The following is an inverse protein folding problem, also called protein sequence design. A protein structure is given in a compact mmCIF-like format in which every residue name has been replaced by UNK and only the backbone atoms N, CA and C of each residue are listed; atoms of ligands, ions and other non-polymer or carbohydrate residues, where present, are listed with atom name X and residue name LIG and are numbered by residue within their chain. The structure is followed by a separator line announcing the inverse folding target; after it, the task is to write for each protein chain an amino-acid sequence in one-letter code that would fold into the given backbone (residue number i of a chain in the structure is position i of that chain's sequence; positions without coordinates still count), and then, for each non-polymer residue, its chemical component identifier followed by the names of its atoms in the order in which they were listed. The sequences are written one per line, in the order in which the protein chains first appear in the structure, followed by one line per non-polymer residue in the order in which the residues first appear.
data_IF_393345213369
#
_entry.id   IF_393345213369
#
_cell.length_a   1.000
_cell.length_b   1.000
_cell.length_c   1.000
_cell.angle_alpha   90.00
_cell.angle_beta   90.00
_cell.angle_gamma   90.00
#
_symmetry.space_group_name_H-M   'P 1'
#
loop_
_entity.id
_entity.type
_entity.pdbx_description
1 polymer ?
#
# COMPACT_ATOMS: atom_id res chain seq x y z
N UNK A 1 27.88 39.26 3.29
CA UNK A 1 27.54 38.15 4.38
C UNK A 1 26.03 38.07 4.61
N UNK A 2 25.00 39.07 4.48
CA UNK A 2 23.74 39.25 4.67
C UNK A 2 22.92 38.08 3.31
N UNK A 3 23.78 38.59 2.23
CA UNK A 3 23.11 38.26 0.83
C UNK A 3 23.04 36.55 1.10
N UNK A 4 24.44 36.08 1.13
CA UNK A 4 24.73 34.42 1.24
C UNK A 4 23.52 33.98 2.89
N UNK A 5 23.67 34.65 3.51
CA UNK A 5 22.53 34.11 4.90
C UNK A 5 21.35 33.96 4.75
N UNK A 6 20.69 35.13 3.58
CA UNK A 6 19.53 35.21 3.00
C UNK A 6 19.06 34.01 2.20
N UNK A 7 19.83 34.01 0.98
CA UNK A 7 20.10 32.86 0.02
C UNK A 7 19.86 31.21 0.66
N UNK A 8 20.88 31.24 1.67
CA UNK A 8 21.18 30.06 2.28
C UNK A 8 19.93 29.83 3.16
N UNK A 9 18.98 30.66 3.56
CA UNK A 9 17.63 30.30 4.78
C UNK A 9 16.86 29.82 3.21
N UNK A 10 16.92 30.91 1.99
CA UNK A 10 15.99 30.65 0.95
C UNK A 10 16.42 29.09 0.16
N UNK A 11 17.55 29.01 0.23
CA UNK A 11 17.57 28.06 0.00
C UNK A 11 17.49 26.11 0.86
N UNK A 12 17.48 26.67 1.84
CA UNK A 12 17.03 25.78 3.04
C UNK A 12 15.39 25.93 3.11
N UNK A 13 14.79 26.82 2.65
CA UNK A 13 13.48 26.77 2.94
C UNK A 13 12.96 26.33 1.93
N UNK A 14 13.34 26.47 0.52
CA UNK A 14 13.26 25.63 -0.61
C UNK A 14 13.18 24.35 -0.67
N UNK A 15 14.00 23.46 -0.08
CA UNK A 15 14.63 22.17 0.68
C UNK A 15 13.28 21.95 1.71
N UNK A 16 13.16 22.57 2.73
CA UNK A 16 11.94 22.41 3.63
C UNK A 16 10.89 22.18 3.19
N UNK A 17 10.45 22.93 2.43
CA UNK A 17 9.06 23.40 1.84
C UNK A 17 8.34 22.73 1.14
N UNK A 18 9.02 22.22 -0.30
CA UNK A 18 8.31 21.12 -1.47
C UNK A 18 8.46 19.66 -0.78
N UNK A 19 7.96 19.06 -0.09
CA UNK A 19 7.68 17.91 -0.31
C UNK A 19 6.66 18.06 -1.35
N UNK A 20 6.83 17.61 -2.53
CA UNK A 20 6.06 17.68 -3.84
C UNK A 20 4.62 16.64 -3.68
N UNK A 21 4.28 17.17 -2.60
CA UNK A 21 2.45 17.05 -2.04
C UNK A 21 1.92 17.26 -3.82
N UNK A 22 2.32 16.63 -5.04
CA UNK A 22 1.44 16.08 -5.92
C UNK A 22 0.02 16.25 -5.65
N UNK A 23 -0.92 16.53 -6.22
CA UNK A 23 -2.18 15.62 -5.98
C UNK A 23 -2.18 14.23 -6.49
N UNK A 24 -1.32 14.01 -7.70
CA UNK A 24 -1.27 12.69 -8.57
C UNK A 24 -0.37 11.91 -7.56
N UNK A 25 0.19 12.35 -6.35
CA UNK A 25 1.18 11.02 -5.16
C UNK A 25 -0.19 11.06 -4.02
N UNK A 26 -0.81 11.61 -3.61
CA UNK A 26 -2.14 11.43 -3.09
C UNK A 26 -3.30 10.14 -3.72
N UNK A 27 -3.52 11.08 -4.79
CA UNK A 27 -4.37 9.91 -5.79
C UNK A 27 -3.98 8.31 -5.95
N UNK A 28 -2.55 8.10 -6.05
CA UNK A 28 -1.74 7.37 -6.18
C UNK A 28 -2.18 6.17 -5.04
N UNK A 29 -1.98 6.94 -4.09
CA UNK A 29 -1.90 6.19 -2.47
C UNK A 29 -2.98 6.04 -2.43
N UNK A 30 -4.27 6.49 -2.92
CA UNK A 30 -5.37 6.42 -2.62
C UNK A 30 -5.67 5.21 -3.63
N UNK A 31 -5.48 5.06 -4.45
CA UNK A 31 -6.12 3.93 -5.55
C UNK A 31 -5.17 2.49 -4.98
N UNK A 32 -4.22 2.36 -4.70
CA UNK A 32 -3.18 1.52 -3.73
C UNK A 32 -3.97 0.70 -2.71
N UNK A 33 -4.29 1.64 -1.88
CA UNK A 33 -5.61 1.87 -0.53
C UNK A 33 -6.37 1.29 -0.66
N UNK A 34 -7.33 1.20 -1.92
CA UNK A 34 -8.28 0.56 -2.11
C UNK A 34 -8.24 -0.33 -2.33
N UNK A 35 -7.17 -0.70 -3.19
CA UNK A 35 -6.31 -2.25 -3.67
C UNK A 35 -6.19 -3.26 -2.35
N UNK A 36 -5.22 -2.82 -1.40
CA UNK A 36 -5.06 -3.25 -0.29
C UNK A 36 -6.35 -3.81 0.75
N UNK A 37 -7.72 -2.73 0.81
CA UNK A 37 -8.39 -2.53 1.58
C UNK A 37 -9.41 -3.86 0.61
N UNK A 38 -9.20 -4.01 -0.92
CA UNK A 38 -10.13 -5.07 -1.48
C UNK A 38 -9.71 -6.41 -1.20
N UNK A 39 -8.17 -6.35 -1.29
CA UNK A 39 -7.33 -7.56 -1.08
C UNK A 39 -8.03 -8.18 0.33
N UNK A 40 -7.82 -7.79 1.24
CA UNK A 40 -8.12 -8.28 2.68
C UNK A 40 -9.66 -8.73 3.09
N UNK A 41 -10.34 -8.20 2.29
CA UNK A 41 -12.07 -8.03 2.08
C UNK A 41 -12.16 -9.50 0.82
N UNK A 42 -11.62 -9.89 -0.21
CA UNK A 42 -11.56 -10.92 -0.81
C UNK A 42 -11.03 -12.01 -0.18
N UNK A 43 -9.21 -12.03 -0.08
CA UNK A 43 -8.90 -13.32 0.82
C UNK A 43 -10.23 -13.99 2.13
N UNK A 44 -10.03 -12.89 3.20
CA UNK A 44 -10.76 -13.29 3.49
C UNK A 44 -12.14 -13.36 3.69
N UNK A 45 -13.09 -12.82 2.87
CA UNK A 45 -14.41 -13.78 3.12
C UNK A 45 -14.43 -15.07 1.53
N UNK A 46 -13.62 -14.80 0.57
CA UNK A 46 -13.81 -15.59 -0.39
C UNK A 46 -12.69 -16.84 -0.54
N UNK A 47 -11.29 -16.50 0.21
CA UNK A 47 -10.51 -17.18 0.41
C UNK A 47 -9.92 -17.65 1.67
N UNK A 48 -10.47 -18.39 1.93
CA UNK A 48 -10.83 -19.21 3.43
C UNK A 48 -9.97 -18.44 5.05
N UNK A 49 -10.46 -17.26 4.92
CA UNK A 49 -10.57 -16.44 6.62
C UNK A 49 -9.45 -15.92 6.83
N UNK A 50 -8.78 -15.37 5.97
CA UNK A 50 -7.70 -15.02 5.82
C UNK A 50 -7.54 -13.54 5.18
N UNK A 51 -6.14 -12.54 6.32
CA UNK A 51 -6.12 -11.31 5.68
C UNK A 51 -4.86 -11.88 4.88
N UNK A 52 -4.57 -10.69 3.64
CA UNK A 52 -3.44 -10.53 2.38
C UNK A 52 -2.81 -9.44 3.16
N UNK A 53 -2.96 -8.88 3.85
CA UNK A 53 -2.21 -7.68 4.22
C UNK A 53 -2.28 -6.89 5.33
N UNK A 54 -3.50 -7.08 5.82
CA UNK A 54 -3.28 -6.77 7.57
C UNK A 54 -2.46 -8.24 8.84
N UNK A 55 -1.47 -8.32 8.60
CA UNK A 55 -0.30 -9.45 9.29
C UNK A 55 -0.86 -9.12 10.35
N UNK A 56 -0.84 -7.86 11.37
CA UNK A 56 -1.67 -8.47 12.23
C UNK A 56 -2.66 -8.82 12.88
N UNK A 57 -3.61 -8.56 12.09
CA UNK A 57 -4.95 -9.80 12.39
C UNK A 57 -4.62 -11.30 12.17
N UNK A 58 -4.20 -11.62 10.74
CA UNK A 58 -3.41 -13.31 11.18
C UNK A 58 -2.59 -13.93 12.08
N UNK A 59 -1.36 -12.47 12.89
CA UNK A 59 -0.98 -13.19 14.07
C UNK A 59 -1.96 -12.81 15.19
N UNK A 60 -3.28 -12.31 15.52
CA UNK A 60 -4.24 -12.57 16.58
C UNK A 60 -4.94 -14.00 16.08
N UNK A 61 -5.26 -14.30 15.44
CA UNK A 61 -5.83 -15.45 14.59
C UNK A 61 -5.00 -16.87 15.09
N UNK A 62 -4.08 -16.42 14.45
CA UNK A 62 -2.81 -17.52 14.96
C UNK A 62 -2.74 -18.05 16.26
N UNK A 63 -2.52 -16.64 17.23
CA UNK A 63 -2.87 -17.05 18.40
C UNK A 63 -4.25 -17.58 19.40
N UNK A 64 -5.52 -17.30 18.53
CA UNK A 64 -6.43 -17.66 19.41
C UNK A 64 -7.05 -18.73 18.97
N UNK A 65 -6.87 -19.35 17.45
CA UNK A 65 -6.63 -20.94 16.99
C UNK A 65 -5.61 -21.69 17.79
N UNK A 66 -4.49 -21.34 17.91
CA UNK A 66 -3.37 -22.08 19.11
C UNK A 66 -4.14 -22.81 20.07
N UNK A 67 -4.46 -21.24 20.83
CA UNK A 67 -4.87 -21.38 22.17
C UNK A 67 -6.64 -22.51 22.46
N UNK A 68 -6.97 -22.32 20.88
CA UNK A 68 -8.27 -23.24 21.11
C UNK A 68 -8.33 -24.46 20.58
N UNK A 69 -7.00 -24.76 20.09
CA UNK A 69 -6.63 -26.22 19.53
C UNK A 69 -6.64 -26.71 18.27
N UNK A 70 -7.40 -25.23 17.00
CA UNK A 70 -7.66 -25.26 15.95
C UNK A 70 -6.10 -25.14 15.24
N UNK A 71 -5.24 -26.28 15.79
CA UNK A 71 -3.52 -26.37 14.74
C UNK A 71 -3.91 -25.79 13.41
N UNK A 72 -4.87 -26.70 12.53
CA UNK A 72 -5.26 -26.70 11.52
C UNK A 72 -5.10 -24.77 10.59
N UNK A 73 -6.12 -24.55 11.53
CA UNK A 73 -6.46 -23.13 11.01
C UNK A 73 -5.61 -21.93 11.60
N UNK A 74 -4.59 -22.43 12.52
CA UNK A 74 -3.28 -21.53 13.19
C UNK A 74 -1.97 -21.41 12.09
N UNK A 75 -1.82 -22.91 10.91
CA UNK A 75 -0.78 -23.04 10.31
C UNK A 75 -0.75 -22.44 9.10
N UNK A 76 -2.91 -22.18 8.32
CA UNK A 76 -3.44 -20.80 7.88
C UNK A 76 -3.20 -19.61 7.35
N UNK A 77 -3.18 -19.43 8.94
CA UNK A 77 -2.71 -17.86 8.75
C UNK A 77 -1.37 -17.56 9.09
N UNK A 78 -0.01 -18.85 9.76
CA UNK A 78 1.14 -18.46 9.39
C UNK A 78 1.64 -18.34 8.04
N UNK A 79 0.98 -18.68 6.71
CA UNK A 79 1.30 -18.75 5.56
C UNK A 79 1.11 -17.18 4.94
N UNK A 80 0.63 -16.49 5.07
CA UNK A 80 0.47 -15.15 4.57
C UNK A 80 1.54 -14.22 5.25
N UNK A 81 1.92 -14.53 6.60
CA UNK A 81 2.67 -13.73 7.60
C UNK A 81 4.53 -13.78 7.06
N UNK A 82 4.64 -15.21 6.57
CA UNK A 82 6.00 -16.00 6.47
C UNK A 82 6.21 -15.38 5.13
N UNK A 83 5.17 -15.29 4.02
CA UNK A 83 5.34 -14.73 2.33
C UNK A 83 5.39 -13.08 2.66
N UNK A 84 4.97 -12.55 3.42
CA UNK A 84 5.18 -11.01 3.65
C UNK A 84 6.37 -10.97 4.13
N UNK A 85 6.60 -11.84 4.88
CA UNK A 85 8.39 -11.46 5.53
C UNK A 85 9.49 -11.71 3.76
N UNK A 86 9.08 -12.80 3.51
CA UNK A 86 9.85 -13.22 2.62
C UNK A 86 9.86 -11.76 1.20
N UNK A 87 8.53 -11.61 1.33
CA UNK A 87 8.06 -10.04 0.04
C UNK A 87 8.99 -9.12 0.57
N UNK A 88 9.35 -8.57 2.06
CA UNK A 88 10.24 -7.39 2.08
C UNK A 88 11.45 -7.99 1.94
N UNK A 89 12.06 -8.84 2.24
CA UNK A 89 13.24 -9.67 2.33
C UNK A 89 13.62 -9.20 0.48
N UNK A 90 12.79 -10.19 -0.35
CA UNK A 90 12.98 -9.87 -1.32
C UNK A 90 13.21 -8.32 -2.37
N UNK A 91 12.06 -7.46 -1.62
CA UNK A 91 12.19 -5.74 -2.05
C UNK A 91 13.57 -5.25 -1.22
N UNK A 92 13.94 -5.63 0.19
CA UNK A 92 15.15 -4.81 0.27
C UNK A 92 16.49 -5.30 -0.75
N UNK A 93 16.55 -6.61 -0.77
CA UNK A 93 18.11 -7.35 -1.42
C UNK A 93 17.53 -6.60 -3.05
N UNK A 94 16.44 -6.61 -3.79
CA UNK A 94 16.40 -5.64 -4.89
C UNK A 94 16.76 -4.65 -4.52
N UNK A 95 16.57 -3.20 -3.89
CA UNK A 95 16.96 -2.08 -3.57
C UNK A 95 18.47 -1.98 -3.03
N UNK A 96 19.00 -3.08 -2.60
CA UNK A 96 19.96 -2.84 -2.12
C UNK A 96 21.11 -3.25 -3.44
N UNK A 97 21.14 -4.15 -4.56
CA UNK A 97 21.87 -4.86 -5.34
C UNK A 97 22.04 -4.16 -6.87
N UNK A 98 20.67 -3.50 -7.07
CA UNK A 98 20.32 -2.38 -8.46
C UNK A 98 20.45 -1.61 -8.20
N UNK A 99 20.53 -0.69 -9.49
CA UNK A 99 21.16 1.01 -9.50
C UNK A 99 20.03 2.04 -9.63
N UNK A 100 20.13 3.13 -8.89
CA UNK A 100 19.59 4.01 -8.95
C UNK A 100 18.46 4.02 -10.25
N UNK A 101 18.82 4.07 -11.43
CA UNK A 101 18.30 4.35 -12.69
C UNK A 101 17.30 2.83 -12.56
N UNK A 102 17.67 1.86 -12.42
CA UNK A 102 16.65 0.78 -12.05
C UNK A 102 15.34 1.23 -10.66
N UNK A 103 15.84 1.37 -9.97
CA UNK A 103 15.39 1.62 -8.67
C UNK A 103 13.90 3.04 -8.57
N UNK A 104 14.24 3.94 -10.24
CA UNK A 104 12.72 4.72 -10.74
C UNK A 104 12.18 4.07 -11.18
N UNK A 105 12.12 2.43 -11.90
CA UNK A 105 11.38 1.43 -12.52
C UNK A 105 11.15 0.59 -11.68
N UNK A 106 11.12 0.14 -9.69
CA UNK A 106 11.23 -0.64 -9.45
C UNK A 106 9.20 -0.40 -9.05
N UNK A 107 8.85 0.93 -8.67
CA UNK A 107 7.35 1.03 -8.72
C UNK A 107 6.58 0.46 -9.38
N UNK A 108 7.07 0.54 -10.83
CA UNK A 108 6.37 0.13 -12.01
C UNK A 108 6.43 -1.17 -12.44
N UNK A 109 7.96 -1.65 -12.16
CA UNK A 109 7.76 -2.81 -12.08
C UNK A 109 6.92 -3.81 -10.83
N UNK A 110 6.79 -3.58 -9.91
CA UNK A 110 6.22 -4.04 -8.91
C UNK A 110 4.43 -4.01 -8.98
N UNK A 111 4.33 -3.01 -9.79
CA UNK A 111 2.14 -2.55 -10.47
C UNK A 111 2.60 -3.60 -11.66
N UNK A 112 3.15 -3.89 -12.33
CA UNK A 112 2.97 -4.81 -13.41
C UNK A 112 3.27 -6.05 -12.80
N UNK A 113 4.13 -6.61 -11.76
CA UNK A 113 3.94 -7.89 -11.30
C UNK A 113 2.72 -8.28 -10.92
N UNK A 114 2.12 -7.27 -9.93
CA UNK A 114 1.01 -7.89 -9.35
C UNK A 114 -0.17 -7.24 -10.60
N UNK A 115 -0.18 -6.85 -11.46
CA UNK A 115 -1.44 -6.44 -12.48
C UNK A 115 -1.26 -8.36 -13.38
N UNK A 116 -0.17 -8.89 -13.38
CA UNK A 116 -0.06 -10.38 -14.14
C UNK A 116 -0.46 -11.08 -13.12
N UNK A 117 -0.40 -11.02 -11.76
CA UNK A 117 0.10 -11.93 -10.59
C UNK A 117 -1.92 -12.23 -10.54
N UNK A 118 -2.58 -10.97 -10.14
CA UNK A 118 -3.74 -11.02 -10.40
C UNK A 118 -4.91 -11.54 -11.50
N UNK A 119 -4.56 -11.10 -12.54
CA UNK A 119 -4.61 -11.36 -13.68
C UNK A 119 -5.28 -13.29 -13.82
N UNK A 120 -3.88 -13.65 -13.84
CA UNK A 120 -4.07 -15.20 -13.48
C UNK A 120 -4.50 -15.87 -12.34
N UNK A 121 -4.87 -15.08 -10.75
CA UNK A 121 -5.52 -15.37 -9.85
C UNK A 121 -7.03 -15.57 -10.31
N UNK A 122 -6.91 -14.70 -11.33
CA UNK A 122 -8.02 -14.45 -11.41
C UNK A 122 -8.84 -15.95 -12.58
N UNK A 123 -8.34 -16.30 -13.29
CA UNK A 123 -8.20 -17.60 -13.62
C UNK A 123 -8.94 -18.85 -12.82
N UNK A 124 -8.29 -18.97 -11.69
CA UNK A 124 -7.84 -20.31 -10.77
C UNK A 124 -8.99 -20.64 -10.80
N UNK A 125 -9.52 -22.08 -10.85
CA UNK A 125 -10.96 -22.36 -10.00
C UNK A 125 -11.20 -22.39 -8.93
N UNK A 126 -12.46 -22.12 -8.19
CA UNK A 126 -12.97 -22.65 -6.66
C UNK A 126 -12.19 -23.49 -6.00
N UNK A 127 -11.85 -24.38 -6.47
CA UNK A 127 -11.38 -25.81 -6.16
C UNK A 127 -9.57 -25.71 -5.68
N UNK A 128 -9.08 -24.39 -6.20
CA UNK A 128 -7.39 -24.27 -6.23
C UNK A 128 -7.09 -24.09 -4.22
N UNK A 129 -6.05 -24.00 -4.31
CA UNK A 129 -5.57 -24.26 -2.88
C UNK A 129 -5.73 -22.36 -2.21
N UNK A 130 -6.55 -22.25 -1.64
CA UNK A 130 -6.69 -21.16 -0.86
C UNK A 130 -5.27 -20.76 -0.20
N UNK A 131 -4.41 -21.27 0.27
CA UNK A 131 -3.34 -20.92 0.51
C UNK A 131 -2.19 -20.47 -0.44
N UNK A 132 -1.87 -21.58 -1.17
CA UNK A 132 -1.38 -20.79 -2.64
C UNK A 132 -1.54 -19.14 -2.91
N UNK A 133 -3.19 -19.21 -2.95
CA UNK A 133 -3.13 -17.69 -3.50
C UNK A 133 -3.07 -16.66 -2.29
N UNK A 134 -2.98 -16.66 -1.26
CA UNK A 134 -2.84 -16.41 -0.18
C UNK A 134 -1.72 -15.70 0.17
N UNK A 135 -0.86 -17.02 0.34
CA UNK A 135 0.51 -16.62 -0.12
C UNK A 135 0.76 -16.28 -0.81
N UNK A 136 0.79 -15.93 -2.07
CA UNK A 136 1.06 -14.99 -3.71
C UNK A 136 0.70 -13.54 -3.08
N UNK A 137 -0.86 -13.44 -3.34
CA UNK A 137 -1.16 -12.19 -2.91
C UNK A 137 -0.45 -11.17 -1.53
N UNK A 138 0.09 -12.11 0.15
CA UNK A 138 0.34 -11.71 0.98
C UNK A 138 2.11 -11.05 0.12
N UNK A 139 2.84 -12.13 -0.27
CA UNK A 139 3.72 -11.60 -0.83
C UNK A 139 3.55 -10.36 -1.88
N UNK A 140 2.81 -10.52 -2.29
CA UNK A 140 2.45 -9.14 -4.03
C UNK A 140 2.54 -7.98 -2.92
N UNK A 141 1.78 -8.09 -1.64
CA UNK A 141 1.55 -7.13 -0.98
C UNK A 141 2.58 -6.25 -0.55
N UNK A 142 3.46 -7.46 0.15
CA UNK A 142 4.28 -6.83 0.76
C UNK A 142 5.48 -5.38 -0.18
N UNK A 143 5.44 -6.54 -1.64
CA UNK A 143 6.65 -5.69 -2.19
C UNK A 143 5.76 -4.48 -2.72
N UNK A 144 4.38 -4.27 -3.10
CA UNK A 144 3.51 -2.83 -2.93
C UNK A 144 3.83 -2.29 -1.87
N UNK A 145 4.08 -2.47 -0.93
CA UNK A 145 4.16 -1.81 1.05
C UNK A 145 5.53 -1.38 0.69
N UNK A 146 6.68 -1.90 0.31
CA UNK A 146 8.09 -1.50 0.42
C UNK A 146 8.13 -0.66 -0.83
N UNK A 147 7.65 -0.86 -2.32
CA UNK A 147 7.83 0.16 -3.21
C UNK A 147 7.28 1.23 -2.90
N UNK A 148 6.05 1.48 -2.54
CA UNK A 148 4.89 2.77 -1.89
C UNK A 148 5.49 2.94 -0.30
N UNK A 149 6.45 2.58 -0.06
CA UNK A 149 6.80 3.04 1.60
C UNK A 149 6.60 5.02 1.82
N UNK A 150 6.87 5.59 0.98
CA UNK A 150 6.77 7.11 0.71
C UNK A 150 5.57 8.22 -0.16
N UNK A 151 4.84 8.06 0.42
CA UNK A 151 4.20 9.02 -0.61
C UNK A 151 4.19 10.45 0.10
N UNK A 152 3.99 11.59 -0.83
CA UNK A 152 4.31 13.29 -0.37
C UNK A 152 4.67 13.60 0.24
N UNK A 153 5.96 12.67 0.93
CA UNK A 153 6.98 13.36 1.50
C UNK A 153 7.18 12.63 2.93
N UNK A 154 6.44 11.80 3.20
CA UNK A 154 5.91 10.68 4.46
C UNK A 154 5.66 9.41 4.44
N UNK A 155 6.18 8.66 5.38
CA UNK A 155 5.67 7.42 5.32
C UNK A 155 4.48 7.05 5.40
N UNK A 156 3.63 6.90 4.42
CA UNK A 156 2.41 6.13 4.32
C UNK A 156 2.69 4.80 3.72
N UNK A 157 1.23 3.89 4.79
CA UNK A 157 1.45 2.46 4.45
C UNK A 157 0.11 2.63 3.71
N UNK A 158 0.07 2.22 2.44
CA UNK A 158 -0.80 1.79 1.52
C UNK A 158 -1.50 0.84 1.81
N UNK A 159 -0.92 0.04 2.20
CA UNK A 159 -1.36 -1.49 2.51
C UNK A 159 -2.19 -1.79 4.54
N UNK A 160 -1.54 -0.71 4.86
CA UNK A 160 -1.78 -0.42 6.17
C UNK A 160 -2.60 0.50 7.31
N UNK A 161 -3.30 0.12 7.61
CA UNK A 161 -4.08 1.32 8.84
C UNK A 161 -4.08 1.51 9.91
N UNK A 162 -3.36 0.87 10.52
CA UNK A 162 -2.89 1.20 12.16
C UNK A 162 -1.89 2.22 12.27
N UNK A 163 -0.59 1.94 11.47
CA UNK A 163 0.34 2.98 11.51
C UNK A 163 -0.36 4.21 10.73
N UNK A 164 -0.97 4.61 9.46
CA UNK A 164 -1.71 5.62 9.51
C UNK A 164 -2.54 6.32 10.22
N UNK A 165 -3.44 5.37 11.13
CA UNK A 165 -4.41 5.73 12.23
C UNK A 165 -3.83 6.46 13.24
N UNK A 166 -2.05 5.90 13.91
CA UNK A 166 -1.69 6.73 14.93
C UNK A 166 -1.22 7.61 14.01
N UNK A 167 -0.67 7.90 12.94
CA UNK A 167 0.38 9.03 12.32
C UNK A 167 -0.93 10.85 12.75
N UNK A 168 -2.24 10.07 11.59
CA UNK A 168 -3.37 10.78 11.25
C UNK A 168 -3.68 11.65 12.98
N UNK A 169 -4.05 10.90 14.05
CA UNK A 169 -4.43 11.02 15.45
C UNK A 169 -3.19 12.01 16.04
N UNK A 170 -2.11 11.88 15.62
CA UNK A 170 -0.67 12.62 15.96
C UNK A 170 -1.20 14.20 15.23
N UNK A 171 -1.56 14.20 14.26
CA UNK A 171 -1.09 15.40 13.18
C UNK A 171 -2.33 16.15 13.47
N UNK A 172 -3.44 15.20 14.30
CA UNK A 172 -4.89 15.98 14.47
C UNK A 172 -4.56 16.99 15.25
N UNK A 173 -3.83 15.93 16.70
CA UNK A 173 -4.01 16.59 17.77
C UNK A 173 -3.08 17.99 17.62
N UNK A 174 -1.74 18.08 17.07
CA UNK A 174 -0.80 18.81 16.67
C UNK A 174 -1.52 20.28 15.92
N UNK A 175 -2.43 19.73 14.83
CA UNK A 175 -3.64 20.52 13.91
C UNK A 175 -4.11 21.79 15.48
N UNK A 176 -4.62 20.66 16.10
CA UNK A 176 -6.54 21.62 17.03
C UNK A 176 -5.61 22.43 17.94
N UNK A 177 -4.20 21.82 18.59
CA UNK A 177 -3.40 22.45 20.08
C UNK A 177 -2.73 23.54 19.41
N UNK A 178 -2.06 23.49 18.36
CA UNK A 178 -0.78 24.34 17.77
C UNK A 178 -1.48 24.99 16.90
N UNK A 179 -2.85 25.09 16.13
CA UNK A 179 -3.47 25.81 15.12
C UNK A 179 -2.17 25.86 13.76
N UNK A 180 -1.77 24.30 13.78
CA UNK A 180 -0.70 24.22 12.67
C UNK A 180 -1.91 23.57 11.23
N UNK A 181 -1.42 24.77 11.13
CA UNK A 181 -2.28 24.07 9.18
C UNK A 181 -1.64 22.97 8.28
N UNK A 182 0.43 22.65 8.16
CA UNK A 182 0.55 21.25 7.73
C UNK A 182 0.08 20.61 8.20
N UNK A 183 0.07 20.01 9.76
CA UNK A 183 -0.27 19.35 10.48
C UNK A 183 -1.99 18.74 9.91
N UNK A 184 -2.57 19.51 10.31
CA UNK A 184 -4.20 19.64 9.45
C UNK A 184 -4.02 19.00 8.04
N UNK A 185 -3.05 19.64 7.57
CA UNK A 185 -2.92 18.99 6.01
C UNK A 185 -2.98 17.56 5.96
N UNK A 186 -1.89 17.34 6.48
CA UNK A 186 -0.89 15.60 7.14
C UNK A 186 -2.19 15.17 7.40
N UNK A 187 -3.00 15.52 9.05
CA UNK A 187 -4.19 14.75 9.16
C UNK A 187 -5.16 13.91 8.41
N UNK A 188 -5.54 15.29 7.16
CA UNK A 188 -6.65 15.08 6.55
C UNK A 188 -6.06 13.67 4.74
N UNK A 189 -4.82 13.92 5.04
CA UNK A 189 -4.20 13.28 3.85
C UNK A 189 -4.20 11.39 4.47
N UNK A 190 -3.55 11.18 5.96
CA UNK A 190 -3.82 10.20 6.47
C UNK A 190 -4.99 9.75 6.51
N UNK A 191 -6.10 10.06 7.27
CA UNK A 191 -7.33 9.82 7.31
C UNK A 191 -7.96 9.29 5.81
N UNK A 192 -8.17 10.29 4.57
CA UNK A 192 -8.29 10.08 3.38
C UNK A 192 -7.76 8.82 2.60
N UNK A 193 -6.52 8.19 2.80
CA UNK A 193 -6.08 6.87 2.97
C UNK A 193 -6.72 5.82 3.68
N UNK A 194 -6.91 6.00 4.55
CA UNK A 194 -7.68 5.07 6.00
C UNK A 194 -8.75 5.35 5.55
N UNK A 195 -9.58 5.91 4.95
CA UNK A 195 -10.96 5.90 4.42
C UNK A 195 -10.76 5.15 3.06
N UNK A 196 -10.19 5.36 2.30
CA UNK A 196 -9.80 5.43 1.40
C UNK A 196 -9.53 3.41 1.07
N UNK A 197 -8.77 2.83 2.28
CA UNK A 197 -8.38 1.27 2.41
C UNK A 197 -10.09 1.17 2.85
N UNK A 198 -10.72 1.78 3.96
CA UNK A 198 -12.18 1.16 3.86
C UNK A 198 -13.07 1.07 3.29
N UNK A 199 -13.25 1.73 1.85
CA UNK A 199 -13.97 1.70 0.70
C UNK A 199 -14.06 0.39 0.10
N UNK A 200 -11.94 0.54 0.08
CA UNK A 200 -11.86 -0.92 -1.10
C UNK A 200 -11.92 -1.95 0.01
N UNK A 201 -12.28 -2.43 1.18
CA UNK A 201 -12.46 -3.26 2.16
C UNK A 201 -14.32 -3.70 1.84
N UNK A 202 -14.80 -2.72 2.10
CA UNK A 202 -16.59 -2.77 1.80
C UNK A 202 -16.64 -3.20 0.19
N UNK A 203 -15.67 -2.77 -1.08
CA UNK A 203 -16.17 -2.99 -2.62
C UNK A 203 -15.75 -4.37 -2.45
N UNK A 204 -14.67 -4.77 -1.58
CA UNK A 204 -13.91 -6.30 -1.96
C UNK A 204 -14.96 -7.16 -1.19
N UNK A 205 -15.47 -7.03 -0.50
CA UNK A 205 -16.15 -7.36 0.32
C UNK A 205 -17.66 -8.00 -0.65
N UNK A 206 -18.52 -6.80 -1.30
CA UNK A 206 -19.69 -6.96 -1.50
C UNK A 206 -18.87 -7.76 -2.85
N UNK A 207 -18.16 -7.08 -3.54
CA UNK A 207 -17.69 -7.75 -5.13
C UNK A 207 -17.29 -9.30 -5.26
N UNK A 208 -16.61 -9.79 -4.29
CA UNK A 208 -16.42 -10.93 -3.24
C UNK A 208 -17.68 -11.71 -3.39
N UNK A 209 -18.86 -11.27 -2.67
CA UNK A 209 -19.61 -11.81 -2.06
C UNK A 209 -20.94 -12.20 -3.25
N UNK A 210 -20.66 -11.54 -4.32
CA UNK A 210 -21.65 -11.30 -5.44
C UNK A 210 -20.94 -12.17 -6.46
N UNK A 211 -20.23 -11.69 -6.89
CA UNK A 211 -18.83 -12.49 -7.63
C UNK A 211 -18.45 -13.28 -7.86
N UNK A 212 -18.17 -13.47 -6.41
CA UNK A 212 -16.55 -14.81 -6.32
C UNK A 212 -15.35 -14.51 -6.18
N UNK A 213 -14.28 -15.55 -6.60
CA UNK A 213 -13.42 -15.41 -6.87
C UNK A 213 -12.78 -14.34 -8.50
N UNK A 214 -13.90 -14.32 -8.99
CA UNK A 214 -13.82 -13.35 -10.16
C UNK A 214 -13.48 -11.87 -10.05
N UNK A 215 -14.48 -11.54 -8.98
CA UNK A 215 -13.93 -10.34 -8.08
C UNK A 215 -12.66 -9.17 -7.93
N UNK A 216 -11.45 -10.48 -8.10
CA UNK A 216 -9.82 -10.14 -7.98
C UNK A 216 -9.54 -9.36 -9.86
N UNK A 217 -10.30 -9.61 -10.80
CA UNK A 217 -10.39 -8.54 -11.70
C UNK A 217 -9.95 -7.10 -11.25
N UNK A 218 -11.01 -6.93 -10.77
CA UNK A 218 -11.65 -5.50 -10.23
C UNK A 218 -10.35 -4.90 -9.54
N UNK A 219 -9.54 -5.55 -8.81
CA UNK A 219 -7.70 -5.36 -8.15
C UNK A 219 -6.84 -4.81 -9.96
N UNK A 220 -7.37 -5.88 -10.22
CA UNK A 220 -6.35 -5.34 -12.11
C UNK A 220 -6.53 -4.52 -12.63
N UNK A 221 -8.14 -3.89 -12.57
CA UNK A 221 -8.17 -2.74 -13.31
C UNK A 221 -8.13 -1.61 -12.51
N UNK A 222 -7.76 -1.53 -11.06
CA UNK A 222 -7.30 -0.46 -10.59
C UNK A 222 -6.08 -0.51 -10.41
N UNK A 223 -5.30 -1.73 -10.44
CA UNK A 223 -3.82 -1.12 -10.84
C UNK A 223 -3.43 -1.01 -12.06
N UNK A 224 -4.49 -1.21 -13.16
CA UNK A 224 -3.60 -0.55 -14.62
C UNK A 224 -4.12 0.76 -14.60
N UNK A 225 -5.33 1.31 -14.15
CA UNK A 225 -5.20 3.19 -13.36
C UNK A 225 -3.97 3.66 -12.70
N UNK A 226 -3.42 2.72 -11.71
CA UNK A 226 -2.50 3.33 -10.63
C UNK A 226 -1.25 3.33 -11.66
N UNK A 227 -0.70 2.28 -12.65
CA UNK A 227 0.51 2.15 -13.13
C UNK A 227 0.22 3.50 -14.35
N UNK A 228 -1.13 3.92 -15.27
CA UNK A 228 -1.05 5.03 -16.03
C UNK A 228 -0.57 6.05 -15.15
N UNK A 229 -1.61 6.06 -13.90
CA UNK A 229 -1.53 7.87 -13.12
C UNK A 229 0.39 7.94 -12.78
N UNK A 230 0.73 6.40 -12.25
CA UNK A 230 2.50 6.98 -12.40
C UNK A 230 3.03 7.35 -13.17
N UNK A 231 3.00 6.73 -14.40
CA UNK A 231 3.71 7.02 -15.32
C UNK A 231 3.56 7.90 -15.77
N UNK A 232 2.03 9.00 -15.81
CA UNK A 232 2.30 10.47 -16.12
C UNK A 232 2.87 11.59 -15.57
N UNK A 233 2.80 11.13 -13.77
CA UNK A 233 3.14 11.56 -13.03
C UNK A 233 4.53 11.62 -13.51
N UNK A 234 5.40 10.42 -14.15
CA UNK A 234 7.15 10.39 -13.96
C UNK A 234 7.10 11.48 -15.12
N UNK A 235 6.14 11.51 -16.45
CA UNK A 235 6.83 11.81 -17.81
C UNK A 235 6.51 13.56 -17.30
N UNK A 236 5.26 14.11 -16.71
CA UNK A 236 5.33 15.35 -16.23
C UNK A 236 6.41 15.89 -15.66
N UNK A 237 7.39 15.12 -14.32
CA UNK A 237 8.01 15.70 -13.62
C UNK A 237 9.32 15.64 -14.87
N UNK A 238 9.94 14.90 -15.51
CA UNK A 238 10.96 14.80 -16.45
C UNK A 238 10.68 16.21 -17.68
N UNK A 239 9.46 16.70 -17.68
CA UNK A 239 9.50 17.65 -18.80
C UNK A 239 9.81 19.05 -18.06
N UNK A 240 9.00 19.09 -16.69
CA UNK A 240 8.77 20.16 -15.72
C UNK A 240 11.18 20.73 -15.21
N UNK A 241 11.66 19.13 -15.29
CA UNK A 241 12.94 19.50 -14.96
C UNK A 241 14.09 19.97 -16.20
N UNK A 242 13.48 20.22 -17.25
CA UNK A 242 13.99 20.32 -18.68
C UNK A 242 13.34 21.83 -19.39
N UNK A 243 12.60 21.95 -18.40
CA UNK A 243 11.97 23.61 -18.90
C UNK A 243 12.76 24.58 -17.50
#
# INVERSE_FOLDING_TARGET
MVNESINKIQKIRSRMFLPNITSESIMLGILLAIVGGFLDAYTFIGRGGVFSNAQTGNIVLVGINAFEGNWHETIIHIFPIVAFIFGVIAAEFTKKNFSVSFLSKWEHAVLVFEIIIFFIIGFMPKNFSNNCVNITISFAASLQYCAFKNLSGYPYATTMCTGNLRSASQAAYLAFTQKDYDAAIKALHYFTVIFAFFLGTFLGGFLTFFIGDKSVWFVVILLIFSLVLLEVTENTRVEATLS
#
